data_IF_771201990977
#
_entry.id   IF_771201990977
#
_cell.length_a   1.000
_cell.length_b   1.000
_cell.length_c   1.000
_cell.angle_alpha   90.00
_cell.angle_beta   90.00
_cell.angle_gamma   90.00
#
_symmetry.space_group_name_H-M   'P 1'
#
loop_
_entity.id
_entity.type
_entity.pdbx_description
1 polymer ?
#
# COMPACT_ATOMS: atom_id res chain seq x y z
N UNK A 1 7.25 2.13 6.98
CA UNK A 1 7.82 2.93 6.49
C UNK A 1 9.24 3.20 7.32
N UNK A 2 10.41 4.06 7.66
CA UNK A 2 11.24 4.48 8.15
C UNK A 2 10.83 4.88 9.73
N UNK A 3 9.53 5.62 10.03
CA UNK A 3 9.10 6.03 11.06
C UNK A 3 8.19 5.41 12.40
N UNK A 4 8.67 3.88 12.24
CA UNK A 4 8.19 2.95 13.13
C UNK A 4 6.28 3.58 13.45
N UNK A 5 5.69 3.20 12.16
CA UNK A 5 4.45 3.91 11.71
C UNK A 5 3.34 2.74 11.75
N UNK A 6 2.22 2.60 12.66
CA UNK A 6 1.09 1.86 12.02
C UNK A 6 0.38 2.32 11.31
N UNK A 7 -0.10 1.35 10.85
CA UNK A 7 -1.22 1.64 9.36
C UNK A 7 -2.72 1.41 9.94
N UNK A 8 -3.41 1.73 10.13
CA UNK A 8 -5.16 1.57 10.44
C UNK A 8 -6.44 1.84 9.23
N UNK A 9 -6.47 0.50 8.90
CA UNK A 9 -8.12 0.70 7.95
C UNK A 9 -9.37 0.81 8.78
N UNK A 10 -9.52 2.04 8.90
CA UNK A 10 -10.67 2.32 9.59
C UNK A 10 -12.01 2.37 9.07
N UNK A 11 -12.57 1.16 8.70
CA UNK A 11 -13.13 0.96 7.72
C UNK A 11 -14.22 1.40 8.14
N UNK A 12 -15.09 1.64 9.20
CA UNK A 12 -16.75 2.13 9.38
C UNK A 12 -16.57 4.27 9.11
N UNK A 13 -14.94 4.34 9.07
CA UNK A 13 -14.56 5.64 8.76
C UNK A 13 -14.28 6.20 7.27
N UNK A 14 -13.96 5.48 6.19
CA UNK A 14 -14.21 5.10 4.83
C UNK A 14 -12.30 5.92 4.59
N UNK A 15 -11.88 5.31 5.71
CA UNK A 15 -10.18 6.19 5.84
C UNK A 15 -9.19 5.10 6.09
N UNK A 16 -7.60 5.72 5.78
CA UNK A 16 -6.95 4.72 6.37
C UNK A 16 -6.24 6.00 7.25
N UNK A 17 -5.82 5.77 8.32
CA UNK A 17 -4.99 6.59 9.05
C UNK A 17 -4.01 5.66 9.48
N UNK A 18 -2.69 6.86 9.80
CA UNK A 18 -1.31 6.50 10.27
C UNK A 18 -0.93 7.15 11.20
N UNK A 19 -0.22 6.45 12.38
CA UNK A 19 0.09 6.59 13.55
C UNK A 19 1.66 6.46 14.51
N UNK A 20 2.06 7.43 14.33
CA UNK A 20 3.13 7.46 14.68
C UNK A 20 3.71 6.93 16.34
N UNK A 21 4.26 5.91 16.69
CA UNK A 21 5.02 5.77 17.98
C UNK A 21 4.70 6.56 18.93
N UNK A 22 3.91 6.19 20.00
CA UNK A 22 3.46 7.34 21.37
C UNK A 22 2.49 8.38 20.92
N UNK A 23 2.20 8.33 19.60
CA UNK A 23 1.37 9.53 18.89
C UNK A 23 -0.29 9.45 19.81
N UNK A 24 -0.85 10.80 19.96
CA UNK A 24 -2.47 10.98 20.47
C UNK A 24 -3.05 11.13 19.39
N UNK A 25 -2.87 11.68 18.29
CA UNK A 25 -3.75 11.60 17.09
C UNK A 25 -3.16 11.16 15.70
N UNK A 26 -4.17 10.26 14.88
CA UNK A 26 -3.38 9.64 13.74
C UNK A 26 -3.29 10.75 12.87
N UNK A 27 -2.86 10.29 11.82
CA UNK A 27 -2.80 11.33 9.96
C UNK A 27 -4.31 10.39 9.33
N UNK A 28 -4.70 11.01 8.51
CA UNK A 28 -5.48 10.92 7.57
C UNK A 28 -4.37 10.90 6.19
N UNK A 29 -4.08 8.89 5.68
CA UNK A 29 -2.94 8.86 5.09
C UNK A 29 -4.03 8.67 3.36
N UNK A 30 -5.40 7.94 3.84
CA UNK A 30 -6.13 7.75 2.29
C UNK A 30 -7.98 7.86 2.94
N UNK A 31 -8.72 8.28 1.73
CA UNK A 31 -10.05 8.56 1.79
C UNK A 31 -10.03 9.99 2.83
N UNK A 32 -11.37 9.35 3.86
CA UNK A 32 -11.74 10.40 4.39
C UNK A 32 -12.39 11.59 4.39
N UNK A 33 -13.02 11.22 2.96
CA UNK A 33 -14.18 12.37 2.37
C UNK A 33 -15.36 11.78 2.13
N UNK A 34 -15.64 11.48 2.85
CA UNK A 34 -16.80 10.50 3.45
C UNK A 34 -16.60 8.80 2.21
N UNK A 35 -18.07 7.90 3.02
CA UNK A 35 -17.98 6.68 1.96
C UNK A 35 -18.54 7.18 0.42
N UNK A 36 -17.74 6.42 -0.71
CA UNK A 36 -18.02 6.50 -1.73
C UNK A 36 -17.02 5.72 -2.72
N UNK A 37 -17.08 6.25 -4.39
CA UNK A 37 -16.46 5.47 -5.32
C UNK A 37 -15.23 6.33 -5.69
N UNK A 38 -15.47 7.74 -5.66
CA UNK A 38 -14.33 8.41 -6.01
C UNK A 38 -13.13 8.44 -5.72
N UNK A 39 -11.67 9.02 -5.91
CA UNK A 39 -10.31 9.21 -6.30
C UNK A 39 -10.22 9.30 -4.85
N UNK A 40 -10.73 10.08 -4.10
CA UNK A 40 -10.65 10.88 -2.84
C UNK A 40 -11.60 9.79 -1.33
N UNK A 41 -12.52 8.85 -1.94
CA UNK A 41 -13.22 8.37 -0.89
C UNK A 41 -12.67 6.87 -0.91
N UNK A 42 -13.31 6.22 -0.50
CA UNK A 42 -13.09 4.57 0.11
C UNK A 42 -14.57 4.39 0.49
N UNK A 43 -15.06 2.49 0.45
CA UNK A 43 -15.67 2.13 0.91
C UNK A 43 -15.71 1.14 1.43
N UNK A 44 -15.67 0.72 2.42
CA UNK A 44 -15.04 -0.50 3.77
C UNK A 44 -13.87 -1.03 3.29
N UNK A 45 -13.06 0.07 3.63
CA UNK A 45 -11.35 -0.27 3.48
C UNK A 45 -10.78 -1.68 4.20
N UNK A 46 -10.23 -2.30 3.98
CA UNK A 46 -9.61 -3.51 4.64
C UNK A 46 -7.82 -3.48 4.53
N UNK A 47 -7.19 -4.16 3.71
CA UNK A 47 -5.99 -4.88 3.52
C UNK A 47 -5.61 -3.46 3.48
N UNK A 48 -4.15 -2.55 4.32
CA UNK A 48 -3.47 -1.61 4.01
C UNK A 48 -1.83 -2.03 3.94
N UNK A 49 -0.90 -2.13 3.22
CA UNK A 49 0.11 -2.09 2.67
C UNK A 49 0.90 -0.70 2.31
N UNK A 50 2.35 -0.40 2.77
CA UNK A 50 2.95 0.78 2.90
C UNK A 50 4.35 0.37 2.16
N UNK A 51 5.21 0.68 1.05
CA UNK A 51 6.18 0.40 0.97
C UNK A 51 7.20 1.42 1.47
N UNK A 52 8.66 1.57 1.06
CA UNK A 52 9.64 2.52 1.51
C UNK A 52 9.11 3.80 1.22
N UNK A 53 8.97 4.19 0.06
CA UNK A 53 8.65 5.74 0.17
C UNK A 53 7.53 6.29 0.78
N UNK A 54 6.80 5.34 1.61
CA UNK A 54 5.63 5.79 2.18
C UNK A 54 4.29 6.21 1.34
N UNK A 55 4.07 5.39 0.17
CA UNK A 55 3.17 5.03 -0.97
C UNK A 55 2.67 4.06 0.04
N UNK A 56 1.26 4.84 0.52
CA UNK A 56 -0.21 3.94 0.64
C UNK A 56 -1.14 3.13 -0.17
N UNK A 57 -0.80 1.77 0.06
CA UNK A 57 -2.28 0.62 -0.68
C UNK A 57 -3.38 0.66 0.02
N UNK A 58 -4.34 0.61 -0.44
CA UNK A 58 -5.27 0.21 0.43
C UNK A 58 -6.42 -0.90 -0.68
N UNK A 59 -6.56 -1.90 0.24
CA UNK A 59 -8.06 -2.47 -0.26
C UNK A 59 -9.16 -2.23 -0.31
N UNK A 60 -9.43 -1.09 -1.75
CA UNK A 60 -11.07 -0.72 -1.16
C UNK A 60 -12.03 -1.83 -1.56
N UNK A 61 -12.22 -2.30 -0.75
CA UNK A 61 -13.21 -3.75 -0.57
C UNK A 61 -14.59 -3.66 -1.16
N UNK A 62 -15.74 -2.22 -0.64
CA UNK A 62 -17.01 -2.10 -1.16
C UNK A 62 -16.68 -1.82 -2.81
N UNK A 63 -15.74 -1.14 -3.05
CA UNK A 63 -15.28 -0.56 -4.83
C UNK A 63 -15.09 -1.85 -5.70
N UNK A 64 -14.48 -3.13 -4.68
CA UNK A 64 -13.62 -4.18 -5.68
C UNK A 64 -12.38 -3.58 -6.32
N UNK A 65 -11.75 -2.69 -5.46
CA UNK A 65 -10.63 -2.22 -6.56
C UNK A 65 -9.50 -1.97 -5.11
N UNK A 66 -8.06 -2.13 -5.84
CA UNK A 66 -6.68 -2.10 -4.86
C UNK A 66 -6.28 0.15 -5.27
N UNK A 67 -6.31 0.90 -4.41
CA UNK A 67 -6.22 2.12 -4.63
C UNK A 67 -4.68 2.18 -3.98
N UNK A 68 -3.93 3.09 -4.53
CA UNK A 68 -2.47 3.42 -4.43
C UNK A 68 -2.72 4.65 -3.65
N UNK A 69 -1.58 5.47 -2.88
CA UNK A 69 -1.60 7.23 -2.62
C UNK A 69 -0.17 7.30 -2.27
N UNK A 70 0.20 7.63 -2.84
CA UNK A 70 1.63 8.56 -2.93
C UNK A 70 1.73 9.17 -1.19
N UNK A 71 3.12 9.17 -0.97
CA UNK A 71 3.19 10.06 0.08
C UNK A 71 2.77 11.50 0.41
N UNK A 72 1.59 11.69 1.18
CA UNK A 72 1.31 13.22 0.48
C UNK A 72 0.03 13.75 -0.37
N UNK A 73 0.39 12.82 -1.36
CA UNK A 73 -1.19 12.65 -2.41
C UNK A 73 -2.28 13.14 -1.27
N UNK A 74 -3.09 14.23 -2.19
CA UNK A 74 -4.67 14.65 -1.70
C UNK A 74 -5.92 13.42 -2.32
N UNK A 75 -5.43 12.79 -3.56
CA UNK A 75 -6.32 11.71 -4.01
C UNK A 75 -5.41 10.42 -4.23
N UNK A 76 -6.67 9.10 -4.36
CA UNK A 76 -5.52 8.11 -5.08
C UNK A 76 -5.80 7.86 -6.22
N UNK A 77 -5.62 6.52 -6.56
CA UNK A 77 -5.13 5.80 -8.42
C UNK A 77 -5.61 5.08 -8.01
N UNK A 78 -6.73 4.26 -8.84
CA UNK A 78 -6.98 2.74 -8.68
C UNK A 78 -5.70 2.14 -9.80
N UNK A 79 -5.05 0.79 -9.21
CA UNK A 79 -4.47 0.16 -9.50
C UNK A 79 -4.44 -1.22 -10.15
N UNK A 80 -5.39 -1.98 -9.21
CA UNK A 80 -6.25 -3.35 -9.85
C UNK A 80 -7.45 -2.95 -9.57
N UNK A 81 -8.00 -4.08 -10.47
CA UNK A 81 -9.66 -3.68 -10.55
C UNK A 81 -10.11 -2.94 -10.60
N UNK A 82 -11.45 -2.26 -10.14
CA UNK A 82 -12.05 -0.99 -10.40
C UNK A 82 -13.19 -1.22 -11.80
N UNK A 83 -13.13 -2.42 -12.63
CA UNK A 83 -14.08 -2.78 -13.83
C UNK A 83 -15.22 -3.91 -13.86
N UNK A 84 -15.67 -3.07 -12.27
CA UNK A 84 -16.79 -3.87 -11.55
C UNK A 84 -16.30 -5.39 -10.77
N UNK A 85 -17.79 -5.68 -9.89
CA UNK A 85 -17.21 -7.05 -9.31
C UNK A 85 -17.45 -7.99 -10.16
N UNK A 86 -16.66 -8.95 -10.35
CA UNK A 86 -16.54 -10.28 -10.80
C UNK A 86 -15.21 -10.72 -11.24
N UNK A 87 -15.25 -12.01 -12.04
CA UNK A 87 -14.17 -13.03 -12.17
C UNK A 87 -13.62 -13.37 -13.46
N UNK A 88 -13.94 -11.47 -14.17
CA UNK A 88 -12.65 -11.76 -15.48
C UNK A 88 -11.47 -11.08 -14.82
N UNK A 89 -9.94 -11.64 -15.51
CA UNK A 89 -8.95 -10.73 -15.30
C UNK A 89 -8.28 -9.69 -14.47
N UNK A 90 -9.17 -8.63 -15.32
CA UNK A 90 -8.93 -7.49 -14.86
C UNK A 90 -9.98 -6.65 -13.56
N UNK A 91 -11.20 -7.96 -12.96
CA UNK A 91 -11.85 -7.64 -11.92
C UNK A 91 -11.72 -8.20 -10.51
N UNK A 92 -11.92 -7.51 -9.63
CA UNK A 92 -11.78 -8.46 -8.21
C UNK A 92 -13.15 -8.76 -7.99
N UNK A 93 -13.33 -9.40 -6.51
CA UNK A 93 -14.89 -10.05 -5.83
C UNK A 93 -14.19 -9.88 -4.59
N UNK A 94 -14.65 -8.64 -3.86
CA UNK A 94 -14.84 -8.77 -2.29
C UNK A 94 -12.79 -8.81 -1.80
N UNK A 95 -11.89 -8.03 -2.07
CA UNK A 95 -10.78 -8.60 -2.09
C UNK A 95 -10.06 -8.00 -0.45
N UNK A 96 -9.86 -8.41 0.52
CA UNK A 96 -9.60 -8.57 1.92
C UNK A 96 -7.89 -8.08 1.88
N UNK A 97 -7.09 -8.35 1.61
CA UNK A 97 -5.45 -8.49 1.90
C UNK A 97 -4.72 -7.91 0.69
N UNK A 98 -3.93 -7.41 0.80
CA UNK A 98 -3.01 -7.20 -0.09
C UNK A 98 -1.09 -7.84 0.27
N UNK A 99 -0.59 -8.33 -0.54
CA UNK A 99 0.88 -8.26 -0.25
C UNK A 99 1.08 -7.47 -1.10
N UNK A 100 2.66 -6.60 -0.60
CA UNK A 100 3.80 -6.27 -1.41
C UNK A 100 4.77 -6.69 -1.01
N UNK A 101 5.42 -7.47 -2.54
CA UNK A 101 6.81 -8.18 -2.62
C UNK A 101 7.72 -7.16 -3.06
N UNK A 102 9.17 -7.05 -2.56
CA UNK A 102 10.20 -5.89 -3.01
C UNK A 102 11.16 -6.86 -3.54
N UNK A 103 11.59 -6.78 -5.19
CA UNK A 103 12.51 -7.49 -5.58
C UNK A 103 13.78 -7.00 -4.97
N UNK A 104 14.82 -7.15 -4.75
CA UNK A 104 16.04 -7.00 -4.23
C UNK A 104 16.71 -7.71 -5.65
N UNK A 105 17.59 -6.49 -6.27
CA UNK A 105 18.29 -6.80 -7.52
C UNK A 105 19.41 -7.23 -6.30
N UNK A 106 19.82 -8.31 -6.66
CA UNK A 106 20.98 -8.51 -5.96
C UNK A 106 22.05 -7.55 -6.90
N UNK A 107 22.82 -6.45 -5.66
CA UNK A 107 23.78 -6.23 -5.83
C UNK A 107 24.86 -7.33 -5.48
N UNK A 108 25.55 -7.74 -6.45
CA UNK A 108 26.27 -8.66 -6.50
C UNK A 108 27.98 -7.74 -6.58
N UNK A 109 28.29 -6.92 -5.13
CA UNK A 109 29.66 -7.41 -5.12
C UNK A 109 30.19 -8.35 -4.85
N UNK A 110 31.22 -8.20 -5.51
CA UNK A 110 32.39 -9.19 -5.61
C UNK A 110 33.40 -8.13 -6.23
N UNK A 111 34.40 -7.42 -5.38
CA UNK A 111 35.42 -6.88 -5.91
C UNK A 111 36.38 -8.16 -6.35
N UNK A 112 37.23 -7.67 -7.23
CA UNK A 112 37.89 -8.75 -8.13
C UNK A 112 39.59 -8.96 -7.33
N UNK A 113 39.51 -8.81 -5.84
CA UNK A 113 40.69 -9.00 -4.69
C UNK A 113 41.03 -10.41 -4.41
N UNK A 114 39.81 -11.06 -4.58
CA UNK A 114 39.67 -12.43 -3.83
C UNK A 114 40.02 -13.88 -4.15
N UNK A 115 40.51 -13.49 -5.60
CA UNK A 115 40.79 -14.48 -6.36
C UNK A 115 42.40 -14.49 -6.99
N UNK A 116 43.49 -13.85 -6.40
CA UNK A 116 44.58 -14.28 -7.15
C UNK A 116 45.67 -14.87 -5.75
N UNK A 117 44.81 -14.92 -4.37
CA UNK A 117 45.76 -15.71 -3.35
C UNK A 117 45.31 -17.17 -3.40
N UNK A 118 44.98 -17.40 -4.43
CA UNK A 118 45.15 -19.48 -4.15
C UNK A 118 45.34 -20.14 -5.96
N UNK A 119 46.76 -19.27 -6.43
CA UNK A 119 47.25 -20.52 -7.05
C UNK A 119 49.11 -20.52 -6.92
N UNK A 120 49.30 -21.44 -5.67
CA UNK A 120 50.78 -21.80 -5.99
C UNK A 120 51.63 -22.49 -6.90
#
# INVERSE_FOLDING_TARGET
DRDHSMYVSDQGNARVMKWVEGAKQGIVVAGGQGEGNGLTQLSNPRGVVVDQLGTVYVVDWGNHRIMRWPKGATQGSVIVGGNGQGGQSNQLNGPIELGYSVQFTKLNALSDTELRNHKS
#
